data_IF_895880805460
#
_entry.id   IF_895880805460
#
_cell.length_a   1.000
_cell.length_b   1.000
_cell.length_c   1.000
_cell.angle_alpha   90.00
_cell.angle_beta   90.00
_cell.angle_gamma   90.00
#
_symmetry.space_group_name_H-M   'P 1'
#
loop_
_entity.id
_entity.type
_entity.pdbx_description
1 polymer ?
#
# COMPACT_ATOMS: atom_id res chain seq x y z
N UNK A 1 16.11 12.69 6.72
CA UNK A 1 15.50 13.30 5.29
C UNK A 1 13.91 13.29 5.62
N UNK A 2 13.68 14.84 4.66
CA UNK A 2 12.51 15.62 5.01
C UNK A 2 10.94 14.30 4.18
N UNK A 3 10.28 14.15 4.73
CA UNK A 3 9.08 13.38 4.00
C UNK A 3 8.44 13.88 3.06
N UNK A 4 8.34 12.99 1.15
CA UNK A 4 7.78 13.85 0.46
C UNK A 4 6.19 13.54 0.52
N UNK A 5 5.55 15.16 -0.30
CA UNK A 5 4.30 14.94 -0.17
C UNK A 5 3.32 13.60 -0.44
N UNK A 6 3.90 13.04 -1.29
CA UNK A 6 3.29 11.50 -1.49
C UNK A 6 3.59 10.53 0.06
N UNK A 7 4.51 10.92 0.58
CA UNK A 7 4.05 9.97 2.22
C UNK A 7 3.70 10.64 2.99
N UNK A 8 3.59 12.14 2.80
CA UNK A 8 2.26 13.12 3.63
C UNK A 8 1.14 12.57 3.41
N UNK A 9 0.76 12.94 1.81
CA UNK A 9 -0.48 11.78 1.31
C UNK A 9 -1.14 10.45 1.95
N UNK A 10 -0.05 9.47 1.81
CA UNK A 10 -0.33 8.45 2.73
C UNK A 10 -0.73 7.97 4.17
N UNK A 11 0.35 8.68 4.66
CA UNK A 11 -0.10 9.08 6.23
C UNK A 11 -1.78 9.69 6.09
N UNK A 12 -2.10 10.40 5.86
CA UNK A 12 -3.33 10.79 6.13
C UNK A 12 -4.54 10.33 5.26
N UNK A 13 -4.04 9.61 4.26
CA UNK A 13 -5.01 8.36 3.84
C UNK A 13 -5.26 7.16 4.73
N UNK A 14 -4.66 6.94 5.46
CA UNK A 14 -4.62 6.13 6.24
C UNK A 14 -4.82 5.80 7.32
N UNK A 15 -4.51 7.55 8.10
CA UNK A 15 -5.52 7.92 8.98
C UNK A 15 -7.54 7.97 8.71
N UNK A 16 -7.01 8.38 7.75
CA UNK A 16 -9.32 8.72 7.27
C UNK A 16 -9.26 7.07 7.23
N UNK A 17 -8.49 6.20 6.83
CA UNK A 17 -8.88 4.52 6.72
C UNK A 17 -9.03 4.08 8.36
N UNK A 18 -8.02 4.70 8.68
CA UNK A 18 -8.56 3.93 10.39
C UNK A 18 -9.29 4.74 11.31
N UNK A 19 -9.61 6.29 10.96
CA UNK A 19 -11.04 6.58 11.37
C UNK A 19 -12.22 6.12 10.88
N UNK A 20 -12.57 5.25 9.71
CA UNK A 20 -13.73 4.56 9.19
C UNK A 20 -14.01 3.30 10.01
N UNK A 21 -12.46 2.67 10.05
CA UNK A 21 -12.37 1.39 11.26
C UNK A 21 -13.21 1.32 12.21
N UNK A 22 -13.22 2.52 13.59
CA UNK A 22 -13.17 2.88 14.20
C UNK A 22 -14.52 3.12 14.17
N UNK A 23 -14.99 4.16 13.09
CA UNK A 23 -16.46 4.23 13.07
C UNK A 23 -16.62 5.77 13.46
N UNK A 24 -15.27 6.43 13.65
CA UNK A 24 -15.52 8.29 13.89
C UNK A 24 -16.48 8.51 12.80
N UNK A 25 -16.56 10.00 12.75
CA UNK A 25 -17.63 11.06 11.54
C UNK A 25 -17.34 11.11 10.64
N UNK A 26 -18.16 10.55 10.16
CA UNK A 26 -18.18 10.98 8.14
C UNK A 26 -17.21 12.59 7.74
N UNK A 27 -17.12 13.34 8.48
CA UNK A 27 -16.91 14.60 8.28
C UNK A 27 -15.36 14.76 9.03
N UNK A 28 -15.47 14.22 9.33
CA UNK A 28 -13.59 13.95 9.98
C UNK A 28 -12.54 13.27 9.30
N UNK A 29 -13.13 11.89 8.39
CA UNK A 29 -12.94 10.76 7.67
C UNK A 29 -12.68 11.58 6.04
N UNK A 30 -14.02 12.21 5.69
CA UNK A 30 -13.98 12.93 4.46
C UNK A 30 -12.62 14.14 4.67
N UNK A 31 -12.63 14.93 5.77
CA UNK A 31 -11.46 15.92 5.80
C UNK A 31 -10.26 15.20 6.05
N UNK A 32 -9.76 14.17 6.24
CA UNK A 32 -8.26 13.77 6.43
C UNK A 32 -8.28 13.14 4.72
N UNK A 33 -9.17 12.15 3.97
CA UNK A 33 -9.18 12.24 2.67
C UNK A 33 -8.79 13.12 1.51
N UNK A 34 -10.00 14.46 1.88
CA UNK A 34 -9.47 15.36 1.34
C UNK A 34 -8.23 15.93 1.09
N UNK A 35 -7.31 16.42 2.38
CA UNK A 35 -6.02 16.35 2.43
C UNK A 35 -5.06 16.01 2.08
N UNK A 36 -4.96 14.26 1.70
CA UNK A 36 -4.50 13.44 1.68
C UNK A 36 -4.50 13.84 -0.40
N UNK A 37 -5.74 13.70 -1.09
CA UNK A 37 -5.82 14.01 -1.83
C UNK A 37 -5.23 15.70 -2.51
N UNK A 38 -5.58 16.19 -1.57
CA UNK A 38 -5.04 17.98 -1.89
C UNK A 38 -3.49 17.65 -1.64
N UNK A 39 -2.53 17.29 -0.52
CA UNK A 39 -1.27 17.50 -0.80
C UNK A 39 -0.60 16.36 -2.02
N UNK A 40 -1.36 15.18 -2.46
CA UNK A 40 -0.89 14.64 -3.22
C UNK A 40 -0.90 15.34 -5.02
N UNK A 41 -1.82 16.59 -4.94
CA UNK A 41 -1.75 17.49 -6.31
C UNK A 41 -0.61 18.55 -6.08
N UNK A 42 -0.07 18.87 -5.12
CA UNK A 42 0.81 20.03 -4.73
C UNK A 42 2.10 20.05 -5.54
N UNK A 43 2.91 20.65 -6.69
CA UNK A 43 3.40 20.49 -7.03
C UNK A 43 5.17 20.84 -6.46
N UNK A 44 5.04 21.51 -5.17
CA UNK A 44 6.17 22.44 -4.25
C UNK A 44 6.11 21.46 -2.63
N UNK A 45 6.87 20.97 -2.81
CA UNK A 45 7.32 20.04 -1.39
C UNK A 45 6.78 20.94 0.14
N UNK A 46 5.83 19.63 0.76
CA UNK A 46 5.02 20.50 1.87
C UNK A 46 6.34 20.79 3.24
N UNK A 47 7.61 19.98 3.13
CA UNK A 47 8.63 20.47 3.94
C UNK A 47 8.98 21.67 3.64
N UNK A 48 9.17 22.26 2.69
CA UNK A 48 9.84 23.59 2.27
C UNK A 48 8.48 24.87 2.50
N UNK A 49 7.44 24.29 2.48
CA UNK A 49 6.73 25.75 3.17
C UNK A 49 6.47 25.24 4.22
N UNK A 50 6.50 23.97 5.58
CA UNK A 50 7.25 24.43 6.65
C UNK A 50 8.40 25.21 7.35
N UNK A 51 9.38 24.62 6.63
CA UNK A 51 10.76 25.38 7.06
C UNK A 51 10.63 26.88 6.54
N UNK A 52 9.86 27.29 5.73
CA UNK A 52 9.77 28.91 5.27
C UNK A 52 8.67 29.45 6.41
N UNK A 53 7.92 28.56 7.35
CA UNK A 53 7.00 29.82 8.12
C UNK A 53 5.75 29.96 7.53
N UNK A 54 5.14 29.07 6.48
CA UNK A 54 4.08 29.03 5.42
C UNK A 54 3.03 28.34 6.10
N UNK A 55 2.08 29.54 6.43
CA UNK A 55 0.62 28.85 6.58
C UNK A 55 -0.21 28.07 5.93
N UNK A 56 -0.01 26.47 6.10
CA UNK A 56 -0.50 25.57 5.60
C UNK A 56 -2.19 25.14 5.77
N UNK A 57 -2.59 26.09 6.72
CA UNK A 57 -4.19 26.23 6.42
C UNK A 57 -4.94 27.30 5.21
N UNK A 58 -4.19 27.32 4.56
CA UNK A 58 -4.11 28.06 3.49
C UNK A 58 -4.30 26.88 1.84
N UNK A 59 -4.17 25.65 2.43
CA UNK A 59 -4.08 24.83 1.14
C UNK A 59 -5.43 24.08 1.32
N UNK A 60 -6.11 23.88 0.53
CA UNK A 60 -7.78 23.45 -0.06
C UNK A 60 -7.40 22.22 0.82
N UNK A 61 -8.42 22.39 1.85
CA UNK A 61 -8.91 20.58 2.82
C UNK A 61 -7.72 20.60 3.74
N UNK A 62 -7.21 21.61 4.19
CA UNK A 62 -6.05 21.46 5.30
C UNK A 62 -6.41 22.71 6.48
N UNK A 63 -7.40 22.02 6.92
CA UNK A 63 -7.77 22.10 8.50
C UNK A 63 -6.47 22.56 9.84
N UNK A 64 -6.66 23.72 10.83
CA UNK A 64 -5.71 23.53 11.88
C UNK A 64 -5.22 22.45 12.15
N UNK A 65 -6.18 21.36 12.73
CA UNK A 65 -5.69 19.99 13.50
C UNK A 65 -4.80 19.37 12.08
N UNK A 66 -5.41 19.16 10.59
CA UNK A 66 -4.16 18.52 9.66
C UNK A 66 -2.98 19.39 9.49
N UNK A 67 -2.98 20.41 9.45
CA UNK A 67 -1.53 21.43 9.08
C UNK A 67 -0.52 21.10 10.54
N UNK A 68 -1.09 21.09 11.84
CA UNK A 68 -0.57 20.49 13.10
C UNK A 68 0.31 19.24 13.15
N UNK A 69 -0.59 18.26 12.12
CA UNK A 69 -0.05 17.03 11.72
C UNK A 69 1.10 17.04 10.72
N UNK A 70 0.55 17.42 9.92
CA UNK A 70 1.64 18.00 8.61
C UNK A 70 3.02 18.26 9.39
N UNK A 71 3.03 19.61 10.26
CA UNK A 71 4.34 19.95 11.01
C UNK A 71 4.61 19.25 11.86
N UNK A 72 3.80 18.26 12.43
CA UNK A 72 4.50 17.15 13.32
C UNK A 72 5.45 16.11 12.36
N UNK A 73 4.89 15.47 11.57
CA UNK A 73 5.50 14.06 10.55
C UNK A 73 6.17 14.91 9.94
N UNK A 74 6.45 15.93 9.71
CA UNK A 74 8.06 16.88 8.75
C UNK A 74 9.18 16.67 9.70
N UNK A 75 8.87 17.23 11.12
CA UNK A 75 9.56 17.49 12.09
C UNK A 75 10.30 16.34 13.00
N UNK A 76 9.62 15.22 12.89
CA UNK A 76 9.60 14.20 13.86
C UNK A 76 9.46 12.69 13.14
N UNK A 77 9.34 12.76 11.98
CA UNK A 77 9.05 11.44 11.00
C UNK A 77 7.80 10.73 11.52
N UNK A 78 7.06 10.79 13.04
CA UNK A 78 5.96 9.89 13.04
C UNK A 78 4.57 11.27 13.78
N UNK A 79 3.68 10.54 13.59
CA UNK A 79 2.30 11.21 14.20
C UNK A 79 1.73 10.58 15.52
N UNK A 80 1.49 11.35 16.36
CA UNK A 80 0.91 10.34 17.55
C UNK A 80 -0.16 10.08 17.30
N UNK A 81 -1.01 10.71 17.24
CA UNK A 81 -2.76 10.33 16.72
C UNK A 81 -2.60 9.70 15.42
N UNK A 82 -1.69 9.15 14.76
CA UNK A 82 -1.51 7.79 13.93
C UNK A 82 -0.95 6.92 14.40
N UNK A 83 -0.42 6.87 15.31
CA UNK A 83 0.18 5.87 16.75
C UNK A 83 -0.89 5.22 17.28
N UNK A 84 -1.70 6.25 18.03
CA UNK A 84 -2.96 6.53 18.77
C UNK A 84 -3.53 5.37 17.90
N UNK A 85 -4.13 5.71 16.50
CA UNK A 85 -5.10 4.96 15.94
C UNK A 85 -4.98 3.41 15.79
N UNK A 86 -3.34 3.23 15.26
CA UNK A 86 -3.18 2.50 15.03
C UNK A 86 -3.14 1.15 16.48
N UNK A 87 -2.95 1.59 17.07
CA UNK A 87 -2.99 0.75 18.95
C UNK A 87 -4.05 0.16 19.00
N UNK A 88 -4.97 1.49 19.01
CA UNK A 88 -6.66 0.79 18.96
C UNK A 88 -7.47 -0.34 17.89
N UNK A 89 -6.79 -0.43 17.40
CA UNK A 89 -7.42 -1.59 16.53
C UNK A 89 -6.91 -3.17 16.04
N UNK A 90 -7.04 -3.67 15.32
CA UNK A 90 -6.75 -5.04 15.36
C UNK A 90 -4.82 -4.65 13.82
N UNK A 91 -3.96 -5.68 14.20
CA UNK A 91 -2.91 -5.46 13.09
C UNK A 91 -3.34 -5.92 12.33
N UNK A 92 -2.54 -5.44 11.05
CA UNK A 92 -2.66 -5.50 10.17
C UNK A 92 -3.89 -5.28 8.80
N UNK A 93 -5.00 -4.20 9.99
CA UNK A 93 -5.50 -3.94 9.11
C UNK A 93 -5.16 -2.93 8.03
N UNK A 94 -4.57 -2.03 7.64
CA UNK A 94 -4.38 -1.16 6.73
C UNK A 94 -3.94 -2.20 5.49
N UNK A 95 -3.32 -3.46 5.66
CA UNK A 95 -2.40 -4.04 5.01
C UNK A 95 -3.94 -5.14 4.45
N UNK A 96 -4.92 -5.35 4.95
CA UNK A 96 -5.93 -6.23 4.45
C UNK A 96 -7.21 -4.97 3.78
N UNK A 97 -6.88 -4.01 3.91
CA UNK A 97 -7.90 -3.39 3.40
C UNK A 97 -7.76 -2.92 1.86
N UNK A 98 -6.31 -2.70 1.51
CA UNK A 98 -5.60 -2.69 0.13
C UNK A 98 -6.64 -3.89 -0.74
N UNK A 99 -6.76 -5.14 -0.21
CA UNK A 99 -7.18 -6.15 -1.04
C UNK A 99 -8.37 -6.01 -1.96
N UNK A 100 -8.41 -5.94 -2.85
CA UNK A 100 -9.43 -5.73 -3.70
C UNK A 100 -10.98 -7.17 -3.10
N UNK A 101 -11.72 -6.06 -2.96
CA UNK A 101 -12.89 -6.86 -1.87
C UNK A 101 -13.42 -6.29 -0.64
N UNK A 102 -11.91 -5.87 -0.11
CA UNK A 102 -12.11 -5.96 1.78
C UNK A 102 -12.34 -4.35 2.04
N UNK A 103 -12.94 -3.83 2.44
CA UNK A 103 -12.66 -2.49 2.75
C UNK A 103 -12.90 -2.28 4.62
N UNK A 104 -12.36 -0.92 4.90
CA UNK A 104 -12.09 -1.04 6.36
C UNK A 104 -13.08 -1.86 7.38
N UNK A 105 -14.15 -1.49 7.01
CA UNK A 105 -15.17 -2.63 8.11
C UNK A 105 -14.99 -3.84 7.84
N UNK A 106 -14.47 -4.51 6.95
CA UNK A 106 -14.66 -6.14 6.63
C UNK A 106 -13.08 -6.15 7.20
N UNK A 107 -12.17 -5.18 6.97
CA UNK A 107 -10.71 -5.38 7.71
C UNK A 107 -10.56 -5.73 9.21
N UNK A 108 -11.90 -4.74 9.78
CA UNK A 108 -11.77 -4.93 11.08
C UNK A 108 -12.23 -6.23 11.39
N UNK A 109 -13.07 -6.59 11.05
CA UNK A 109 -14.26 -8.13 11.16
C UNK A 109 -13.31 -8.81 10.88
N UNK A 110 -12.36 -8.91 9.90
CA UNK A 110 -11.61 -10.06 9.84
C UNK A 110 -10.33 -10.42 10.65
N UNK A 111 -9.93 -8.92 11.18
CA UNK A 111 -8.85 -9.23 12.10
C UNK A 111 -9.49 -9.28 13.99
N UNK A 112 -10.77 -9.11 14.05
CA UNK A 112 -11.53 -9.55 15.33
C UNK A 112 -12.14 -10.45 15.32
N UNK A 113 -12.69 -11.13 14.75
CA UNK A 113 -13.52 -12.06 14.63
C UNK A 113 -12.27 -13.84 13.80
N UNK A 114 -11.76 -13.29 13.53
CA UNK A 114 -10.75 -14.64 12.76
C UNK A 114 -9.76 -14.45 13.30
N UNK A 115 -9.28 -13.30 13.59
CA UNK A 115 -7.67 -12.94 14.59
C UNK A 115 -6.75 -13.47 13.27
N UNK A 116 -7.12 -12.75 11.94
CA UNK A 116 -6.21 -13.07 10.96
C UNK A 116 -5.51 -11.10 10.77
N UNK A 117 -4.27 -11.24 10.48
CA UNK A 117 -3.46 -10.19 10.54
C UNK A 117 -2.29 -9.97 8.86
N UNK A 118 -2.80 -11.13 8.18
CA UNK A 118 -1.91 -10.60 6.95
C UNK A 118 -2.97 -11.22 5.58
N UNK A 119 -2.76 -11.23 4.31
CA UNK A 119 -3.15 -11.51 3.36
C UNK A 119 -3.25 -12.83 2.98
N UNK A 120 -2.32 -13.65 3.42
CA UNK A 120 -2.07 -15.23 3.32
C UNK A 120 -3.48 -15.70 4.41
N UNK A 121 -3.15 -15.20 5.37
CA UNK A 121 -4.30 -15.76 6.27
C UNK A 121 -5.67 -15.57 5.96
N UNK A 122 -5.76 -14.53 4.69
CA UNK A 122 -7.28 -13.98 4.46
C UNK A 122 -7.48 -14.83 3.39
N UNK A 123 -6.23 -15.36 2.49
CA UNK A 123 -6.47 -16.44 1.50
C UNK A 123 -6.91 -17.69 1.68
N UNK A 124 -6.36 -17.94 2.95
CA UNK A 124 -6.70 -19.35 3.59
C UNK A 124 -7.99 -19.62 4.11
N UNK A 125 -8.15 -18.19 4.30
CA UNK A 125 -9.66 -18.27 5.62
C UNK A 125 -10.72 -18.42 4.52
N UNK A 126 -10.45 -17.37 3.05
CA UNK A 126 -11.41 -17.91 2.30
C UNK A 126 -11.40 -19.08 1.28
N UNK A 127 -10.84 -19.91 0.90
CA UNK A 127 -10.31 -21.29 0.81
C UNK A 127 -10.94 -22.22 1.58
N UNK A 128 -11.24 -22.19 2.76
CA UNK A 128 -11.67 -22.97 3.91
C UNK A 128 -12.76 -22.63 4.23
N UNK A 129 -13.42 -21.58 3.99
CA UNK A 129 -14.38 -21.09 3.72
C UNK A 129 -15.37 -20.37 5.31
N UNK A 130 -14.31 -19.88 6.50
CA UNK A 130 -14.20 -19.44 7.49
C UNK A 130 -14.51 -17.39 6.60
N UNK A 131 -13.71 -17.27 5.82
CA UNK A 131 -14.14 -15.80 5.47
C UNK A 131 -15.85 -15.44 5.11
N UNK A 132 -16.27 -16.49 4.09
CA UNK A 132 -17.82 -16.52 4.30
C UNK A 132 -18.73 -16.49 5.57
N UNK A 133 -18.32 -17.06 6.15
CA UNK A 133 -18.76 -17.10 7.91
C UNK A 133 -18.94 -15.91 8.05
N UNK A 134 -18.52 -14.70 7.97
CA UNK A 134 -18.49 -12.99 8.42
C UNK A 134 -19.62 -12.57 8.07
N UNK A 135 -20.18 -11.87 8.58
CA UNK A 135 -21.11 -11.25 8.81
C UNK A 135 -21.42 -9.94 7.10
N UNK A 136 -22.25 -10.02 6.55
CA UNK A 136 -22.41 -9.23 4.81
C UNK A 136 -21.27 -9.68 4.07
N UNK A 137 -20.50 -11.02 4.43
CA UNK A 137 -19.63 -11.97 3.53
C UNK A 137 -20.36 -12.63 3.13
N UNK A 138 -20.44 -12.91 1.86
CA UNK A 138 -21.02 -14.45 1.48
C UNK A 138 -19.86 -15.33 0.80
N UNK A 139 -20.44 -16.56 -0.01
CA UNK A 139 -18.64 -17.21 -0.66
C UNK A 139 -19.06 -16.67 -1.89
N UNK A 140 -19.77 -16.08 -2.56
CA UNK A 140 -18.87 -15.38 -3.99
C UNK A 140 -18.79 -13.87 -3.35
N UNK A 141 -18.34 -13.32 -2.35
CA UNK A 141 -17.29 -12.25 -1.91
C UNK A 141 -15.91 -12.93 -1.57
N UNK A 142 -16.50 -13.98 -0.72
CA UNK A 142 -14.81 -14.91 -0.23
C UNK A 142 -14.08 -14.95 -1.53
N UNK A 143 -14.66 -15.70 -2.59
CA UNK A 143 -14.36 -16.53 -3.82
C UNK A 143 -13.51 -15.32 -4.86
N UNK A 144 -14.21 -14.05 -4.82
CA UNK A 144 -13.85 -13.22 -5.48
C UNK A 144 -12.69 -12.75 -4.74
N UNK A 145 -12.56 -12.37 -3.57
CA UNK A 145 -11.51 -11.75 -2.70
C UNK A 145 -9.96 -12.58 -2.85
N UNK A 146 -10.30 -13.86 -2.85
CA UNK A 146 -9.18 -14.82 -3.27
C UNK A 146 -8.73 -14.87 -4.23
N UNK A 147 -9.42 -15.10 -5.27
CA UNK A 147 -8.90 -14.74 -6.80
C UNK A 147 -8.56 -13.65 -6.58
N UNK A 148 -8.45 -12.04 -6.39
CA UNK A 148 -7.82 -10.80 -6.47
C UNK A 148 -6.35 -11.26 -5.88
N UNK A 149 -6.29 -11.83 -4.28
CA UNK A 149 -5.07 -12.27 -3.94
C UNK A 149 -4.52 -13.29 -4.91
N UNK A 150 -4.70 -14.05 -5.53
CA UNK A 150 -3.90 -15.06 -6.37
C UNK A 150 -3.82 -14.36 -7.49
N UNK A 151 -4.42 -13.36 -8.43
CA UNK A 151 -4.06 -13.04 -9.28
C UNK A 151 -2.79 -11.68 -8.74
N UNK A 152 -2.86 -10.82 -7.74
CA UNK A 152 -1.89 -9.94 -6.89
C UNK A 152 -0.61 -10.84 -6.77
N UNK A 153 -0.58 -12.41 -6.23
CA UNK A 153 0.64 -13.00 -5.81
C UNK A 153 0.94 -12.98 -7.09
N UNK A 154 0.27 -13.91 -8.43
CA UNK A 154 0.90 -13.98 -10.01
C UNK A 154 1.46 -12.60 -10.76
N UNK A 155 0.99 -11.48 -10.31
CA UNK A 155 1.04 -10.70 -10.94
C UNK A 155 2.83 -9.98 -10.12
N UNK A 156 2.75 -10.41 -9.11
CA UNK A 156 4.06 -9.70 -8.25
C UNK A 156 5.18 -10.27 -8.10
N UNK A 157 5.00 -11.54 -8.82
CA UNK A 157 5.95 -12.64 -9.34
C UNK A 157 6.56 -12.15 -10.79
N UNK A 158 5.83 -10.97 -11.32
CA UNK A 158 6.51 -10.67 -13.06
C UNK A 158 7.01 -9.73 -12.68
N UNK A 159 8.58 -9.58 -12.90
CA UNK A 159 9.01 -8.07 -13.04
C UNK A 159 9.33 -7.71 -14.36
N UNK A 160 8.83 -5.94 -14.23
CA UNK A 160 8.90 -5.30 -15.43
C UNK A 160 10.32 -5.72 -16.48
N UNK A 161 10.18 -5.70 -17.71
CA UNK A 161 11.50 -6.11 -18.81
C UNK A 161 12.59 -4.69 -18.22
N UNK A 162 11.95 -4.10 -18.11
CA UNK A 162 12.95 -2.48 -17.60
C UNK A 162 13.97 -2.46 -16.66
N UNK A 163 13.37 -3.85 -15.99
CA UNK A 163 14.38 -4.41 -15.23
C UNK A 163 14.85 -5.78 -14.33
N UNK A 164 14.57 -6.35 -15.48
CA UNK A 164 14.76 -7.90 -15.13
C UNK A 164 16.41 -7.75 -16.46
N UNK A 165 15.81 -7.04 -17.36
CA UNK A 165 16.65 -7.01 -18.76
C UNK A 165 18.27 -6.78 -17.86
N UNK A 166 18.57 -5.56 -17.30
CA UNK A 166 19.68 -5.10 -16.95
C UNK A 166 20.13 -6.39 -15.81
N UNK A 167 19.49 -6.54 -15.02
CA UNK A 167 19.74 -8.09 -14.28
C UNK A 167 20.51 -9.24 -15.21
N UNK A 168 19.91 -9.47 -15.88
CA UNK A 168 19.74 -10.83 -17.17
C UNK A 168 21.02 -10.52 -18.17
N UNK A 169 21.26 -9.02 -18.14
CA UNK A 169 22.47 -8.64 -19.08
C UNK A 169 23.89 -8.78 -18.40
N UNK A 170 23.59 -8.82 -17.26
CA UNK A 170 24.87 -8.65 -15.83
C UNK A 170 25.34 -10.00 -15.79
N UNK A 171 24.36 -11.00 -15.46
CA UNK A 171 24.39 -12.42 -15.27
C UNK A 171 24.97 -13.04 -16.53
N UNK A 172 24.68 -12.82 -17.82
CA UNK A 172 25.11 -13.06 -19.18
C UNK A 172 26.20 -12.82 -19.30
N UNK A 173 26.88 -11.77 -19.12
CA UNK A 173 28.25 -10.89 -18.84
C UNK A 173 29.34 -11.68 -18.26
N UNK A 174 28.65 -12.05 -17.06
CA UNK A 174 29.41 -12.75 -16.04
C UNK A 174 29.78 -13.96 -16.22
N UNK A 175 28.55 -15.03 -16.76
CA UNK A 175 28.48 -15.91 -17.20
C UNK A 175 29.78 -16.63 -17.90
N UNK A 176 29.95 -15.30 -19.22
CA UNK A 176 31.02 -15.67 -20.33
C UNK A 176 32.31 -15.41 -19.65
N UNK A 177 32.57 -14.54 -18.79
CA UNK A 177 33.53 -14.44 -17.96
C UNK A 177 34.16 -15.25 -17.63
N UNK A 178 33.19 -15.95 -16.75
CA UNK A 178 33.83 -17.13 -15.51
C UNK A 178 33.89 -18.41 -16.55
N UNK A 179 32.91 -18.55 -17.31
CA UNK A 179 33.06 -20.10 -18.36
C UNK A 179 33.10 -19.66 -19.34
N UNK A 180 34.80 -19.77 -19.85
CA UNK A 180 34.95 -18.89 -21.21
C UNK A 180 34.67 -20.39 -22.23
N UNK A 181 34.34 -21.60 -22.04
CA UNK A 181 33.76 -22.66 -22.81
C UNK A 181 32.38 -22.82 -23.41
N UNK A 182 31.47 -21.61 -22.60
CA UNK A 182 30.15 -21.62 -22.86
C UNK A 182 30.48 -21.27 -24.53
N UNK A 183 29.74 -22.09 -25.07
CA UNK A 183 29.36 -21.98 -27.03
C UNK A 183 28.47 -21.08 -27.47
N UNK A 184 27.40 -21.20 -26.93
CA UNK A 184 25.68 -20.03 -26.77
C UNK A 184 25.27 -20.07 -25.92
N UNK A 185 24.97 -18.76 -25.20
CA UNK A 185 24.37 -18.06 -23.92
C UNK A 185 23.54 -17.26 -24.49
N UNK A 186 22.00 -17.64 -24.41
CA UNK A 186 20.52 -16.13 -24.96
C UNK A 186 19.73 -16.14 -23.26
N UNK A 187 18.97 -15.23 -23.58
CA UNK A 187 18.29 -15.42 -22.53
C UNK A 187 17.06 -16.32 -23.04
N UNK A 188 16.18 -16.93 -22.39
CA UNK A 188 14.94 -17.53 -23.24
C UNK A 188 13.69 -17.07 -22.72
N UNK A 189 12.58 -17.69 -22.39
CA UNK A 189 10.92 -17.47 -22.18
C UNK A 189 10.67 -16.09 -22.68
N UNK A 190 10.27 -15.25 -21.81
CA UNK A 190 9.29 -14.30 -21.75
C UNK A 190 10.10 -12.92 -22.08
N UNK A 191 11.22 -12.97 -21.11
CA UNK A 191 12.55 -11.67 -21.88
C UNK A 191 12.87 -12.03 -23.33
N UNK A 192 13.10 -13.18 -23.79
CA UNK A 192 13.57 -13.46 -25.37
C UNK A 192 12.57 -13.01 -26.05
N UNK A 193 11.26 -12.78 -25.66
CA UNK A 193 9.68 -12.44 -26.47
C UNK A 193 9.64 -10.82 -26.21
N UNK A 194 10.44 -10.43 -25.19
CA UNK A 194 10.00 -9.04 -24.99
C UNK A 194 8.92 -8.18 -24.47
N UNK A 195 8.66 -9.42 -23.26
CA UNK A 195 6.81 -9.10 -23.02
C UNK A 195 7.36 -8.11 -21.99
N UNK A 196 6.46 -7.68 -22.09
CA UNK A 196 6.30 -6.50 -20.72
C UNK A 196 6.87 -6.74 -19.22
N UNK A 197 6.32 -7.79 -18.75
CA UNK A 197 6.39 -8.09 -17.65
C UNK A 197 7.23 -9.71 -17.69
N UNK A 198 8.14 -10.06 -16.84
CA UNK A 198 8.83 -11.06 -17.08
C UNK A 198 8.48 -11.88 -15.59
N UNK A 199 8.17 -13.26 -15.92
CA UNK A 199 7.71 -14.24 -14.58
C UNK A 199 8.75 -15.00 -13.93
N UNK A 200 9.45 -15.83 -15.26
CA UNK A 200 10.42 -16.97 -14.57
C UNK A 200 11.84 -16.81 -15.51
#
# INVERSE_FOLDING_TARGET
MAPTNEQIAELFENMGSLLEMKGDTIFKIRAYQRAARTIEQLSSPLSQAVENGEDLTKIPGVGKAISEKIAEFIETGEVFAYQKLMEELPPGVLELKDIPGIGPKTAVAIGQELGISTVEGVAAAAADGRLAGLPRMGQKAADGILRHIQVFWTMGSRTPIGQALPVAEEVMAALREQCPDIGLLFSAGSLRRWEETIGD
#
